data_IF_954589325459
#
_entry.id   IF_954589325459
#
_cell.length_a   1.000
_cell.length_b   1.000
_cell.length_c   1.000
_cell.angle_alpha   90.00
_cell.angle_beta   90.00
_cell.angle_gamma   90.00
#
_symmetry.space_group_name_H-M   'P 1'
#
loop_
_entity.id
_entity.type
_entity.pdbx_description
1 polymer ?
#
# COMPACT_ATOMS: atom_id res chain seq x y z
N UNK A 1 -12.83 61.95 -19.24
CA UNK A 1 -11.76 60.78 -19.43
C UNK A 1 -11.26 61.02 -18.19
N UNK A 2 -11.19 59.84 -17.32
CA UNK A 2 -9.99 59.73 -16.42
C UNK A 2 -9.39 57.79 -16.38
N UNK A 3 -8.57 58.10 -16.83
CA UNK A 3 -7.61 56.23 -16.22
C UNK A 3 -8.03 55.93 -14.79
N UNK A 4 -8.54 54.73 -14.86
CA UNK A 4 -8.38 54.04 -13.44
C UNK A 4 -7.50 53.14 -13.88
N UNK A 5 -6.70 52.55 -13.40
CA UNK A 5 -5.63 51.19 -13.62
C UNK A 5 -6.00 50.54 -12.28
N UNK A 6 -7.16 49.33 -12.82
CA UNK A 6 -7.38 48.11 -12.64
C UNK A 6 -5.64 47.37 -12.24
N UNK A 7 -5.36 46.96 -10.99
CA UNK A 7 -4.39 46.42 -10.29
C UNK A 7 -5.04 44.85 -10.45
N UNK A 8 -4.89 44.05 -11.27
CA UNK A 8 -5.31 42.93 -10.73
C UNK A 8 -4.48 42.04 -9.61
N UNK A 9 -5.01 41.40 -8.63
CA UNK A 9 -4.56 40.73 -7.52
C UNK A 9 -4.19 39.15 -8.15
N UNK A 10 -2.76 38.90 -8.26
CA UNK A 10 -2.55 37.83 -8.35
C UNK A 10 -2.56 36.81 -7.03
N UNK A 11 -3.89 36.56 -7.21
CA UNK A 11 -4.37 35.36 -6.04
C UNK A 11 -3.21 34.22 -6.51
N UNK A 12 -2.04 34.24 -5.35
CA UNK A 12 -1.44 33.45 -5.17
C UNK A 12 -2.05 31.71 -4.43
N UNK A 13 -2.00 30.81 -5.91
CA UNK A 13 -2.47 29.68 -5.34
C UNK A 13 -1.62 28.68 -4.11
N UNK A 14 -1.39 29.37 -2.93
CA UNK A 14 -1.20 28.18 -1.65
C UNK A 14 -1.20 26.89 -2.09
N UNK A 15 -0.08 26.25 -2.27
CA UNK A 15 -0.05 24.65 -2.57
C UNK A 15 0.05 24.41 -1.13
N UNK A 16 -1.12 23.66 -0.61
CA UNK A 16 -0.82 23.06 0.48
C UNK A 16 -0.26 21.36 0.55
N UNK A 17 0.81 21.08 1.07
CA UNK A 17 1.46 20.12 1.20
C UNK A 17 0.16 18.68 1.36
N UNK A 18 0.63 17.91 0.78
CA UNK A 18 -0.41 16.84 0.71
C UNK A 18 0.86 15.13 0.96
N UNK A 19 0.41 14.86 2.14
CA UNK A 19 1.04 14.09 2.23
C UNK A 19 1.14 12.25 2.09
N UNK A 20 1.82 11.30 2.44
CA UNK A 20 2.12 9.69 2.31
C UNK A 20 1.30 9.07 1.15
N UNK A 21 1.77 8.44 0.10
CA UNK A 21 0.77 8.34 -0.53
C UNK A 21 -0.56 8.23 -1.24
N UNK A 22 -0.32 9.54 -1.94
CA UNK A 22 -1.45 10.37 -2.61
C UNK A 22 -1.75 9.80 -4.09
N UNK A 23 -0.81 8.77 -4.61
CA UNK A 23 -0.59 8.69 -6.14
C UNK A 23 -0.72 7.27 -6.66
N UNK A 24 -1.30 7.56 -7.85
CA UNK A 24 -1.73 5.90 -8.34
C UNK A 24 -0.02 5.72 -9.16
N UNK A 25 0.59 4.29 -8.58
CA UNK A 25 1.70 4.81 -9.43
C UNK A 25 1.42 3.27 -11.05
N UNK A 26 0.38 2.86 -11.12
CA UNK A 26 0.56 1.34 -11.89
C UNK A 26 -1.28 1.78 -12.99
N UNK A 27 -0.98 1.45 -13.14
CA UNK A 27 -2.41 1.46 -14.61
C UNK A 27 -2.23 0.01 -15.64
N UNK A 28 -2.92 -0.44 -16.06
CA UNK A 28 -3.39 -1.55 -17.04
C UNK A 28 -3.49 -1.01 -18.63
N UNK A 29 -2.68 -1.82 -19.32
CA UNK A 29 -2.61 -1.63 -20.67
C UNK A 29 -2.78 -3.46 -21.21
N UNK A 30 -3.59 -2.96 -22.05
CA UNK A 30 -3.87 -4.54 -22.38
C UNK A 30 -3.25 -5.56 -22.08
N UNK A 31 -4.52 -5.54 -20.66
CA UNK A 31 -4.47 -6.57 -19.27
C UNK A 31 -2.96 -6.79 -18.71
N UNK A 32 -1.71 -5.85 -18.99
CA UNK A 32 -0.65 -5.66 -18.43
C UNK A 32 -0.57 -4.59 -17.38
N UNK A 33 -0.60 -5.05 -16.04
CA UNK A 33 -0.18 -4.02 -15.05
C UNK A 33 1.29 -3.42 -14.81
N UNK A 34 1.07 -2.24 -15.67
CA UNK A 34 2.48 -1.77 -15.76
C UNK A 34 2.80 -0.25 -14.71
N UNK A 35 4.18 0.02 -13.76
CA UNK A 35 4.39 1.09 -13.33
C UNK A 35 4.73 2.08 -14.04
N UNK A 36 4.23 3.52 -13.64
CA UNK A 36 4.54 4.24 -14.37
C UNK A 36 5.62 4.75 -14.72
N UNK A 37 6.66 4.27 -14.50
CA UNK A 37 8.15 4.35 -15.00
C UNK A 37 8.58 3.62 -16.53
N UNK A 38 7.58 2.78 -16.94
CA UNK A 38 7.50 1.54 -18.17
C UNK A 38 6.76 2.40 -19.09
N UNK A 39 5.88 3.59 -18.73
CA UNK A 39 5.04 4.33 -19.77
C UNK A 39 5.63 5.50 -20.59
N UNK A 40 5.08 5.74 -21.55
CA UNK A 40 5.36 6.80 -22.04
C UNK A 40 4.67 7.96 -21.10
N UNK A 41 4.47 9.40 -21.45
CA UNK A 41 3.93 10.27 -20.70
C UNK A 41 2.49 10.51 -21.52
N UNK A 42 1.92 11.83 -20.55
CA UNK A 42 0.33 12.19 -20.90
C UNK A 42 -0.50 10.64 -21.16
N UNK A 43 -1.30 10.97 -22.18
CA UNK A 43 -2.49 10.11 -22.66
C UNK A 43 -1.84 8.60 -23.67
N UNK A 44 -0.71 9.26 -24.25
CA UNK A 44 -0.04 8.50 -25.00
C UNK A 44 0.26 6.43 -24.22
N UNK A 45 0.35 7.35 -22.64
CA UNK A 45 0.83 5.66 -22.12
C UNK A 45 -0.50 4.63 -22.67
N UNK A 46 -1.78 5.51 -22.74
CA UNK A 46 -2.82 4.15 -23.44
C UNK A 46 -3.49 3.38 -21.83
N UNK A 47 -3.00 3.33 -20.79
CA UNK A 47 -3.39 2.80 -19.64
C UNK A 47 -4.91 3.12 -19.43
N UNK A 48 -5.33 2.29 -18.61
CA UNK A 48 -6.62 2.47 -17.82
C UNK A 48 -6.73 2.38 -16.25
N UNK A 49 -6.98 2.72 -15.42
CA UNK A 49 -7.28 2.40 -14.10
C UNK A 49 -7.90 1.55 -13.80
N UNK A 50 -7.00 0.72 -12.69
CA UNK A 50 -7.27 -0.55 -12.16
C UNK A 50 -8.97 -0.44 -11.48
N UNK A 51 -9.53 0.09 -10.89
CA UNK A 51 -10.61 -0.01 -10.45
C UNK A 51 -11.62 0.62 -10.74
N UNK A 52 -11.68 1.52 -11.88
CA UNK A 52 -12.30 2.74 -12.40
C UNK A 52 -12.60 1.97 -14.03
N UNK A 53 -11.67 1.15 -14.49
CA UNK A 53 -11.15 1.25 -16.10
C UNK A 53 -11.16 2.60 -16.89
N UNK A 54 -11.09 3.65 -16.44
CA UNK A 54 -11.44 4.90 -16.82
C UNK A 54 -9.75 5.42 -17.26
N UNK A 55 -9.58 6.18 -18.56
CA UNK A 55 -8.39 6.57 -18.87
C UNK A 55 -7.65 7.28 -17.93
N UNK A 56 -6.48 6.88 -18.19
CA UNK A 56 -5.45 7.68 -16.85
C UNK A 56 -4.19 8.58 -17.97
N UNK A 57 -3.85 9.39 -17.19
CA UNK A 57 -2.64 10.51 -17.81
C UNK A 57 -1.33 10.04 -17.20
N UNK A 58 -0.28 9.68 -18.01
CA UNK A 58 0.85 9.58 -16.69
C UNK A 58 1.20 10.81 -16.78
N UNK A 59 1.62 11.54 -15.55
CA UNK A 59 2.22 12.58 -15.12
C UNK A 59 3.99 12.50 -14.71
N UNK A 60 3.96 12.81 -15.67
CA UNK A 60 5.76 12.35 -14.98
C UNK A 60 6.47 13.69 -15.32
N UNK A 61 7.47 13.79 -14.29
CA UNK A 61 8.00 15.94 -14.37
C UNK A 61 9.21 15.62 -12.94
N UNK A 62 10.24 16.24 -13.52
CA UNK A 62 11.56 16.47 -12.28
C UNK A 62 11.21 16.93 -10.85
N UNK A 63 10.52 17.24 -10.62
CA UNK A 63 10.07 17.85 -9.33
C UNK A 63 9.28 17.24 -8.92
N UNK A 64 8.51 16.59 -8.99
CA UNK A 64 7.05 15.73 -8.36
C UNK A 64 7.38 13.95 -8.67
N UNK A 65 7.11 12.79 -7.63
CA UNK A 65 6.99 11.50 -7.96
C UNK A 65 6.39 11.59 -9.52
N UNK A 66 6.64 10.50 -10.06
CA UNK A 66 5.95 9.90 -11.31
C UNK A 66 4.27 9.11 -10.81
N UNK A 67 3.24 9.98 -11.24
CA UNK A 67 2.06 9.25 -11.13
C UNK A 67 1.00 9.05 -12.16
N UNK A 68 -0.16 8.54 -12.15
CA UNK A 68 -1.29 8.58 -12.84
C UNK A 68 -1.76 9.50 -12.70
N UNK A 69 -2.74 10.04 -13.42
CA UNK A 69 -4.25 11.34 -12.92
C UNK A 69 -5.31 11.02 -14.17
N UNK A 70 -6.56 10.59 -13.35
CA UNK A 70 -7.75 10.93 -14.14
C UNK A 70 -7.66 11.71 -14.86
N UNK A 71 -8.34 12.12 -16.37
CA UNK A 71 -8.56 12.79 -16.75
C UNK A 71 -9.57 14.50 -16.40
N UNK A 72 -10.01 13.89 -15.41
CA UNK A 72 -11.35 14.66 -15.11
C UNK A 72 -10.88 15.06 -13.13
N UNK A 73 -9.81 15.02 -13.06
CA UNK A 73 -9.23 15.24 -11.70
C UNK A 73 -9.90 14.85 -10.43
N UNK A 74 -10.46 13.71 -10.71
CA UNK A 74 -11.17 13.08 -9.08
C UNK A 74 -10.33 12.30 -8.60
N UNK A 75 -10.64 12.55 -7.40
CA UNK A 75 -9.54 11.69 -6.41
C UNK A 75 -10.15 9.85 -5.92
N UNK A 76 -9.31 9.29 -6.61
CA UNK A 76 -9.39 7.95 -7.08
C UNK A 76 -8.71 6.67 -5.78
N UNK A 77 -9.82 7.46 -4.81
CA UNK A 77 -9.12 6.30 -3.43
C UNK A 77 -9.35 5.10 -3.41
N UNK A 78 -10.08 4.33 -4.02
CA UNK A 78 -10.25 2.33 -4.39
C UNK A 78 -9.08 1.95 -5.29
N UNK A 79 -8.73 3.39 -6.32
CA UNK A 79 -7.56 2.41 -7.31
C UNK A 79 -6.19 2.46 -6.66
N UNK A 80 -6.11 3.08 -5.41
CA UNK A 80 -4.49 2.79 -5.13
C UNK A 80 -4.42 1.64 -4.40
N UNK A 81 -5.34 0.93 -3.17
CA UNK A 81 -5.50 -0.33 -3.01
C UNK A 81 -5.27 -1.10 -3.96
N UNK A 82 -6.44 -1.20 -4.82
CA UNK A 82 -6.54 -1.81 -6.14
C UNK A 82 -5.31 -2.21 -6.79
N UNK A 83 -4.63 -0.98 -7.36
CA UNK A 83 -3.31 -1.35 -7.67
C UNK A 83 -2.41 -2.09 -7.00
N UNK A 84 -2.15 -1.77 -5.50
CA UNK A 84 -1.88 -2.49 -4.95
C UNK A 84 -1.61 -3.74 -4.72
N UNK A 85 -2.65 -4.38 -4.58
CA UNK A 85 -3.07 -5.38 -4.30
C UNK A 85 -2.76 -6.44 -6.05
N UNK A 86 -3.12 -5.38 -6.95
CA UNK A 86 -2.59 -6.02 -7.94
C UNK A 86 -1.08 -6.15 -8.20
N UNK A 87 -0.54 -5.47 -7.97
CA UNK A 87 0.96 -5.50 -7.96
C UNK A 87 1.98 -6.68 -7.30
N UNK A 88 1.05 -6.44 -5.75
CA UNK A 88 1.68 -8.20 -4.67
C UNK A 88 1.32 -9.16 -5.58
N UNK A 89 -0.14 -9.58 -6.13
CA UNK A 89 -0.07 -10.64 -6.84
C UNK A 89 0.66 -10.79 -7.51
N UNK A 90 0.74 -9.56 -8.60
CA UNK A 90 1.57 -10.01 -10.01
C UNK A 90 3.23 -10.62 -9.77
N UNK A 91 3.61 -10.01 -8.57
CA UNK A 91 5.33 -9.64 -7.73
C UNK A 91 5.46 -11.45 -7.23
N UNK A 92 4.55 -11.96 -6.54
CA UNK A 92 4.48 -12.74 -6.19
C UNK A 92 4.14 -14.33 -7.19
N UNK A 93 3.65 -13.71 -7.75
CA UNK A 93 3.35 -15.15 -9.20
C UNK A 93 4.20 -15.00 -10.12
N UNK A 94 4.98 -14.00 -10.37
CA UNK A 94 5.81 -14.46 -11.37
C UNK A 94 7.26 -14.64 -10.48
N UNK A 95 7.82 -14.03 -9.39
CA UNK A 95 8.95 -14.33 -8.35
C UNK A 95 8.99 -15.50 -7.96
N UNK A 96 7.63 -15.88 -6.96
CA UNK A 96 7.13 -17.44 -6.57
C UNK A 96 8.50 -17.33 -5.18
N UNK A 97 9.00 -15.99 -4.58
CA UNK A 97 9.53 -15.73 -3.77
C UNK A 97 8.97 -15.54 -2.24
N UNK A 98 8.79 -15.53 -1.53
CA UNK A 98 8.58 -15.18 0.16
C UNK A 98 9.09 -15.20 1.31
N UNK A 99 9.70 -13.78 1.75
CA UNK A 99 9.93 -13.93 3.10
C UNK A 99 8.99 -14.38 4.29
N UNK A 100 9.43 -15.26 4.92
CA UNK A 100 8.24 -15.11 6.38
C UNK A 100 9.32 -14.77 7.83
N UNK A 101 8.96 -14.23 8.76
CA UNK A 101 9.16 -13.78 9.19
C UNK A 101 9.52 -14.27 10.54
N UNK A 102 10.52 -14.37 11.43
CA UNK A 102 10.95 -15.15 12.33
C UNK A 102 9.23 -15.04 13.26
N UNK A 103 9.49 -16.59 13.83
CA UNK A 103 8.26 -16.73 14.71
C UNK A 103 9.12 -16.94 16.62
N UNK A 104 8.47 -15.97 17.05
CA UNK A 104 9.39 -15.82 18.40
C UNK A 104 8.15 -15.73 19.22
N UNK A 105 8.82 -16.80 20.99
CA UNK A 105 7.61 -16.59 21.93
C UNK A 105 8.53 -15.74 22.98
N UNK A 106 7.86 -14.97 23.64
CA UNK A 106 8.00 -13.89 24.71
C UNK A 106 8.01 -14.22 25.90
N UNK A 107 8.67 -14.79 26.86
CA UNK A 107 8.39 -15.81 28.52
C UNK A 107 7.84 -14.44 29.44
N UNK A 108 6.74 -14.34 29.89
CA UNK A 108 6.27 -13.32 30.62
C UNK A 108 6.64 -13.66 32.02
N UNK A 109 7.74 -12.94 32.72
CA UNK A 109 8.48 -13.12 34.01
C UNK A 109 8.57 -14.83 34.88
N UNK A 110 9.39 -14.78 34.99
CA UNK A 110 9.35 -15.77 36.80
C UNK A 110 9.64 -14.62 37.88
N UNK A 111 9.18 -14.37 38.77
CA UNK A 111 8.71 -13.72 39.95
C UNK A 111 9.41 -14.19 40.65
N UNK A 112 10.37 -15.35 40.83
CA UNK A 112 11.42 -15.82 41.73
C UNK A 112 12.71 -15.99 41.69
N UNK A 113 13.30 -14.86 40.95
CA UNK A 113 14.94 -15.39 40.77
C UNK A 113 15.66 -13.76 40.83
N UNK A 114 16.14 -12.67 41.38
CA UNK A 114 17.36 -11.64 40.92
C UNK A 114 17.00 -10.46 40.13
N UNK A 115 17.75 -9.78 40.52
CA UNK A 115 17.85 -8.28 39.98
C UNK A 115 18.03 -7.99 38.62
N UNK A 116 18.38 -9.01 37.87
CA UNK A 116 18.99 -8.44 36.98
C UNK A 116 17.62 -8.86 35.45
N UNK A 117 16.80 -7.99 35.40
CA UNK A 117 15.74 -8.23 34.27
C UNK A 117 16.04 -8.28 32.83
N UNK A 118 16.08 -9.18 32.01
CA UNK A 118 15.98 -9.67 30.61
C UNK A 118 14.32 -10.33 30.25
N UNK A 119 14.13 -9.74 29.16
CA UNK A 119 12.67 -10.83 28.60
C UNK A 119 13.59 -11.53 28.08
N UNK A 120 13.58 -12.74 28.47
CA UNK A 120 13.46 -14.11 27.41
C UNK A 120 12.80 -13.97 26.10
N UNK A 121 13.60 -13.94 25.18
CA UNK A 121 12.81 -14.14 23.94
C UNK A 121 13.67 -15.44 23.37
N UNK A 122 12.47 -16.29 22.43
CA UNK A 122 13.16 -17.62 22.11
C UNK A 122 12.63 -17.59 20.85
N UNK A 123 13.41 -17.64 19.51
CA UNK A 123 13.17 -17.97 18.04
C UNK A 123 13.06 -19.22 17.67
N UNK A 124 11.49 -20.00 17.77
CA UNK A 124 11.18 -21.12 17.28
C UNK A 124 11.81 -21.44 15.28
N UNK A 125 11.16 -20.38 14.53
CA UNK A 125 11.82 -20.44 13.62
C UNK A 125 12.47 -18.80 13.31
N UNK A 126 13.98 -18.57 12.21
CA UNK A 126 14.36 -17.56 11.68
C UNK A 126 13.32 -17.07 11.10
N UNK A 127 13.46 -15.73 10.59
CA UNK A 127 12.95 -15.24 8.96
C UNK A 127 14.01 -16.09 7.63
N UNK A 128 13.20 -16.36 7.28
CA UNK A 128 13.37 -17.12 5.77
C UNK A 128 13.37 -16.64 4.55
N UNK A 129 14.20 -16.49 3.39
CA UNK A 129 13.02 -16.66 2.05
C UNK A 129 12.99 -18.16 1.94
N UNK A 130 12.08 -18.06 1.17
CA UNK A 130 11.42 -19.24 0.49
C UNK A 130 11.13 -19.25 -0.48
N UNK A 131 11.30 -20.20 -1.58
CA UNK A 131 10.52 -20.32 -2.93
C UNK A 131 9.26 -21.03 -2.59
N UNK A 132 8.51 -20.72 -3.79
CA UNK A 132 7.09 -20.61 -3.61
C UNK A 132 6.92 -22.37 -4.80
N UNK A 133 6.74 -23.57 -4.29
CA UNK A 133 6.49 -24.24 -5.65
C UNK A 133 5.33 -24.57 -6.46
N UNK A 134 4.23 -23.27 -5.89
CA UNK A 134 3.14 -23.15 -6.59
C UNK A 134 2.53 -21.97 -6.15
N UNK A 135 1.98 -21.09 -6.81
CA UNK A 135 0.76 -19.95 -6.59
C UNK A 135 -0.13 -19.99 -7.42
N UNK A 136 -0.96 -19.64 -6.65
CA UNK A 136 -2.60 -19.11 -7.14
C UNK A 136 -3.09 -18.37 -6.80
N UNK A 137 -3.88 -17.41 -7.90
CA UNK A 137 -4.44 -16.39 -7.21
C UNK A 137 -5.78 -16.54 -7.40
N UNK A 138 -6.75 -15.66 -6.16
CA UNK A 138 -7.75 -15.80 -5.87
C UNK A 138 -8.58 -17.22 -5.92
N UNK A 139 -7.70 -18.05 -5.82
CA UNK A 139 -8.04 -20.00 -5.47
C UNK A 139 -8.90 -20.16 -4.28
N UNK A 140 -10.22 -20.40 -4.48
CA UNK A 140 -11.26 -20.93 -3.65
C UNK A 140 -10.18 -22.32 -2.76
N UNK A 141 -10.45 -21.89 -0.91
CA UNK A 141 -10.00 -22.81 -0.37
C UNK A 141 -11.16 -23.29 0.96
N UNK A 142 -12.26 -24.30 0.78
CA UNK A 142 -13.51 -24.49 1.45
C UNK A 142 -14.01 -23.08 1.38
N UNK A 143 -13.99 -22.33 2.50
CA UNK A 143 -15.02 -21.42 2.37
C UNK A 143 -14.78 -19.85 2.24
N UNK A 144 -13.43 -19.94 1.71
CA UNK A 144 -12.02 -18.59 2.01
C UNK A 144 -12.16 -18.77 0.43
N UNK A 145 -11.61 -17.48 0.16
CA UNK A 145 -10.51 -16.78 -1.22
C UNK A 145 -9.38 -16.35 -0.75
N UNK A 146 -8.67 -16.84 -0.56
CA UNK A 146 -7.10 -15.73 -0.33
C UNK A 146 -7.01 -14.86 -1.46
N UNK A 147 -6.57 -13.84 -1.37
CA UNK A 147 -5.53 -13.27 -2.61
C UNK A 147 -4.87 -14.12 -3.52
N UNK A 148 -3.67 -14.79 -2.40
CA UNK A 148 -2.85 -16.03 -2.71
C UNK A 148 -2.75 -17.28 -2.26
N UNK A 149 -2.96 -17.93 -2.78
CA UNK A 149 -2.91 -19.48 -2.46
C UNK A 149 -1.46 -20.13 -3.07
N UNK A 150 -0.30 -20.07 -1.65
CA UNK A 150 0.74 -20.54 -2.16
C UNK A 150 1.31 -22.14 -1.75
N UNK A 151 2.13 -22.73 -2.47
CA UNK A 151 2.66 -24.03 -1.84
C UNK A 151 4.10 -23.93 -1.43
N UNK A 152 4.67 -24.12 -0.27
CA UNK A 152 6.11 -24.51 0.69
C UNK A 152 6.34 -25.68 0.92
N UNK A 153 7.21 -26.77 0.36
CA UNK A 153 7.72 -28.09 0.33
C UNK A 153 5.79 -28.87 0.59
N UNK A 154 5.61 -29.48 2.08
CA UNK A 154 4.02 -30.26 1.77
C UNK A 154 3.18 -29.20 2.59
N UNK A 155 3.16 -27.74 2.62
CA UNK A 155 2.81 -26.60 3.77
C UNK A 155 1.59 -26.20 2.38
N UNK A 156 0.93 -25.45 2.75
CA UNK A 156 0.00 -24.56 2.21
C UNK A 156 0.03 -23.23 2.73
N UNK A 157 0.30 -21.87 2.11
CA UNK A 157 0.25 -20.53 3.05
C UNK A 157 -0.99 -19.62 2.27
N UNK A 158 -1.75 -19.28 2.89
CA UNK A 158 -2.94 -18.62 2.59
C UNK A 158 -2.01 -17.15 2.74
N UNK A 159 -2.00 -16.24 1.69
CA UNK A 159 -1.67 -15.00 1.94
C UNK A 159 -2.64 -13.88 1.62
N UNK A 160 -2.84 -13.22 2.30
CA UNK A 160 -3.54 -12.29 2.22
C UNK A 160 -2.74 -10.73 2.49
N UNK A 161 -2.93 -9.76 1.50
CA UNK A 161 -2.37 -8.31 1.35
C UNK A 161 -2.93 -7.54 2.08
N UNK A 162 -2.17 -6.63 2.50
CA UNK A 162 -3.13 -5.61 2.97
C UNK A 162 -2.83 -4.49 3.16
N UNK A 163 -3.18 -2.88 2.91
CA UNK A 163 -2.66 -2.18 2.21
C UNK A 163 -3.23 -1.31 3.45
N UNK A 164 -2.27 -1.18 4.47
CA UNK A 164 -2.48 -0.13 5.00
C UNK A 164 -2.12 1.39 4.98
N UNK A 165 -3.26 2.68 4.61
CA UNK A 165 -2.70 4.35 4.88
C UNK A 165 -2.53 4.83 6.18
N UNK A 166 -2.22 5.49 6.09
CA UNK A 166 -1.59 6.29 7.43
C UNK A 166 -3.44 7.27 7.65
N UNK A 167 -4.19 7.18 8.50
CA UNK A 167 -5.23 7.69 8.30
C UNK A 167 -5.03 9.27 9.56
N UNK A 168 -5.53 10.26 8.49
CA UNK A 168 -5.06 11.53 9.10
C UNK A 168 -6.00 11.72 10.25
N UNK A 169 -5.52 12.31 11.54
CA UNK A 169 -6.02 12.33 13.17
C UNK A 169 -6.33 11.03 13.30
N UNK A 170 -6.47 10.98 14.25
CA UNK A 170 -7.46 9.72 15.40
C UNK A 170 -8.78 10.21 15.72
N UNK A 171 -9.99 10.10 15.56
CA UNK A 171 -11.10 10.78 15.93
C UNK A 171 -10.82 11.50 17.26
N UNK A 172 -11.14 12.54 17.52
CA UNK A 172 -11.10 12.90 18.96
C UNK A 172 -12.31 12.13 19.81
N UNK A 173 -12.46 11.09 19.73
CA UNK A 173 -13.06 10.65 21.19
C UNK A 173 -12.49 10.82 22.36
N UNK A 174 -11.14 10.76 22.45
CA UNK A 174 -10.26 10.52 23.83
C UNK A 174 -9.95 11.60 24.09
N UNK A 175 -10.53 12.60 23.58
CA UNK A 175 -10.79 13.72 24.88
C UNK A 175 -12.11 13.93 25.84
N UNK A 176 -12.97 13.66 25.57
CA UNK A 176 -14.21 13.00 26.84
C UNK A 176 -14.36 12.15 27.41
N UNK A 177 -13.49 10.94 27.32
CA UNK A 177 -13.31 10.06 28.02
C UNK A 177 -12.15 10.01 28.89
N UNK A 178 -11.79 10.17 29.68
CA UNK A 178 -10.88 10.22 30.39
C UNK A 178 -10.59 8.83 31.19
N UNK A 179 -10.02 7.63 30.09
CA UNK A 179 -9.93 6.58 30.63
C UNK A 179 -8.03 6.32 29.89
N UNK A 180 -7.26 5.61 30.27
CA UNK A 180 -5.54 4.98 29.92
C UNK A 180 -5.77 3.96 29.27
N UNK A 181 -5.93 3.82 28.23
CA UNK A 181 -5.94 2.26 27.60
C UNK A 181 -4.77 1.99 26.58
N UNK A 182 -4.11 1.21 26.98
CA UNK A 182 -2.55 0.56 26.22
C UNK A 182 -3.03 0.06 25.08
N UNK A 183 -2.23 0.37 24.15
CA UNK A 183 -2.59 -0.29 22.64
C UNK A 183 -1.36 -1.43 22.93
N UNK A 184 -1.45 -2.45 21.65
CA UNK A 184 -0.63 -3.06 21.21
C UNK A 184 0.50 -2.97 20.40
#
# INVERSE_FOLDING_TARGET
>A
MPLSRNVDRMATRKSTPRHGLTYLHYGIREGDLLHISQVSSGLSCGCVCPAYHAPLVAKKGCQREHYFAHGSGDSCQHAIETALHLAAKDVLARRREIVLPAVEVKFPYDKFVDYNFSHKTVTIAPEQLYQLDSVELEHRVSEIIPDVLAKVKNRSLLIEIRVTHKVKEPLNWASEAGHTGFGW
#
